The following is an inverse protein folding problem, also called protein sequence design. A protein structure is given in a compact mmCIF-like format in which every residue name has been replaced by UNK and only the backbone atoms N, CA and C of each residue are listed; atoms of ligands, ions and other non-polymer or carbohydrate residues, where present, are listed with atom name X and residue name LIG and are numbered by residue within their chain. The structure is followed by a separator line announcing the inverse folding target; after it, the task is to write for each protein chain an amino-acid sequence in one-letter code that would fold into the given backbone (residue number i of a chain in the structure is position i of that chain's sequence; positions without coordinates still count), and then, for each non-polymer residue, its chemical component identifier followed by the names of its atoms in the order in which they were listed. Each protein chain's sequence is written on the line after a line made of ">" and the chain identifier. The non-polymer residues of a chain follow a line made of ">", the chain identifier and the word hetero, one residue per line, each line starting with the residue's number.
data_IF_602256040194
#
_entry.id   IF_602256040194
#
_cell.length_a   1.000
_cell.length_b   1.000
_cell.length_c   1.000
_cell.angle_alpha   90.00
_cell.angle_beta   90.00
_cell.angle_gamma   90.00
#
_symmetry.space_group_name_H-M   'P 1'
#
loop_
_entity.id
_entity.type
_entity.pdbx_description
1 polymer ?
#
# COMPACT_ATOMS: atom_id res chain seq x y z
N UNK A 1 9.47 -5.53 -22.99
CA UNK A 1 8.93 -4.35 -22.61
C UNK A 1 7.88 -4.20 -21.28
N UNK A 2 8.02 -3.66 -20.33
CA UNK A 2 7.05 -3.40 -19.45
C UNK A 2 5.48 -3.01 -19.31
N UNK A 3 4.78 -3.84 -19.05
CA UNK A 3 3.36 -3.56 -19.93
C UNK A 3 2.76 -2.70 -18.28
N UNK A 4 3.10 -1.44 -18.15
CA UNK A 4 2.45 -0.58 -16.86
C UNK A 4 1.02 -0.49 -16.99
N UNK A 5 0.15 -0.41 -16.10
CA UNK A 5 -1.14 -0.13 -16.24
C UNK A 5 -1.42 0.38 -14.67
N UNK A 6 -2.34 1.52 -15.07
CA UNK A 6 -3.06 2.59 -13.90
C UNK A 6 -4.29 1.92 -13.15
N UNK A 7 -4.45 1.72 -11.93
CA UNK A 7 -5.26 1.35 -11.88
C UNK A 7 -5.77 1.86 -10.25
N UNK A 8 -7.31 2.10 -10.28
CA UNK A 8 -7.82 3.38 -9.55
C UNK A 8 -8.09 2.08 -8.45
N UNK A 9 -7.83 3.04 -7.10
CA UNK A 9 -7.93 2.05 -6.07
C UNK A 9 -9.32 3.06 -4.91
N UNK A 10 -10.17 2.02 -4.75
CA UNK A 10 -11.11 2.01 -3.56
C UNK A 10 -10.82 3.29 -2.38
N UNK A 11 -11.62 4.97 -2.27
CA UNK A 11 -11.85 5.94 -1.55
C UNK A 11 -10.79 5.26 -0.03
N UNK A 12 -9.27 5.97 0.11
CA UNK A 12 -9.12 5.68 1.34
C UNK A 12 -10.24 6.23 2.47
N UNK A 13 -10.31 5.52 3.79
CA UNK A 13 -11.27 5.16 4.77
C UNK A 13 -10.50 6.44 5.65
N UNK A 14 -9.53 6.94 5.61
CA UNK A 14 -9.03 7.75 6.74
C UNK A 14 -9.23 9.34 6.10
N UNK A 15 -8.73 9.39 4.74
CA UNK A 15 -9.01 10.86 4.06
C UNK A 15 -10.25 10.94 3.22
N UNK A 16 -10.98 10.05 2.69
CA UNK A 16 -12.13 9.82 2.37
C UNK A 16 -12.17 9.92 0.36
N UNK A 17 -10.49 10.13 0.11
CA UNK A 17 -10.29 10.61 -1.12
C UNK A 17 -10.13 9.25 -2.16
N UNK A 18 -10.70 9.20 -3.35
CA UNK A 18 -9.83 7.95 -4.45
C UNK A 18 -8.27 8.20 -4.68
N UNK A 19 -7.67 6.95 -4.61
CA UNK A 19 -6.25 6.80 -5.44
C UNK A 19 -5.84 6.08 -6.68
N UNK A 20 -4.87 5.92 -7.28
CA UNK A 20 -4.74 5.66 -8.08
C UNK A 20 -3.39 4.66 -8.15
N UNK A 21 -2.88 3.36 -8.79
CA UNK A 21 -1.54 3.10 -8.01
C UNK A 21 -1.10 2.38 -9.76
N UNK A 22 0.07 2.78 -9.83
CA UNK A 22 0.30 2.17 -11.36
C UNK A 22 1.08 0.60 -10.88
N UNK A 23 1.03 -0.18 -11.67
CA UNK A 23 1.43 -2.09 -11.55
C UNK A 23 1.56 -2.61 -12.76
N UNK A 24 2.83 -3.33 -12.63
CA UNK A 24 2.39 -4.54 -14.19
C UNK A 24 1.03 -5.36 -14.71
N UNK A 25 0.94 -5.65 -15.55
CA UNK A 25 -0.37 -5.97 -16.03
C UNK A 25 -0.29 -7.16 -15.73
N UNK A 26 0.75 -8.03 -15.72
CA UNK A 26 1.15 -9.33 -15.66
C UNK A 26 0.88 -9.57 -13.90
N UNK A 27 1.55 -8.61 -12.92
CA UNK A 27 1.12 -9.09 -11.62
C UNK A 27 -0.43 -8.52 -10.92
N UNK A 28 -0.86 -7.39 -11.54
CA UNK A 28 -2.37 -7.16 -11.51
C UNK A 28 -3.15 -8.43 -12.14
N UNK A 29 -3.01 -9.03 -13.34
CA UNK A 29 -4.08 -10.31 -13.38
C UNK A 29 -3.26 -11.48 -12.44
N UNK A 30 -2.59 -11.65 -12.05
CA UNK A 30 -2.26 -12.52 -10.49
C UNK A 30 -2.67 -12.05 -9.30
N UNK A 31 -3.09 -10.91 -9.11
CA UNK A 31 -3.69 -10.40 -7.87
C UNK A 31 -5.15 -10.53 -7.87
N UNK A 32 -5.42 -10.10 -9.33
CA UNK A 32 -7.01 -10.23 -9.52
C UNK A 32 -7.34 -11.95 -9.20
N UNK A 33 -6.66 -12.67 -9.64
CA UNK A 33 -6.86 -14.32 -9.75
C UNK A 33 -7.08 -14.75 -8.34
N UNK A 34 -6.79 -14.07 -7.04
CA UNK A 34 -7.01 -14.57 -5.92
C UNK A 34 -5.15 -14.20 -4.94
N UNK A 35 -4.55 -14.24 -5.85
CA UNK A 35 -2.95 -14.22 -5.16
C UNK A 35 -3.06 -13.27 -4.20
N UNK A 36 -2.16 -13.36 -2.99
CA UNK A 36 -2.18 -12.18 -1.99
C UNK A 36 -1.21 -10.71 -2.87
N UNK A 37 -1.28 -9.78 -2.20
CA UNK A 37 -0.78 -8.70 -2.17
C UNK A 37 0.95 -8.87 -2.53
N UNK A 38 1.19 -9.49 -1.23
CA UNK A 38 2.61 -9.62 -1.41
C UNK A 38 3.66 -10.92 -2.18
N UNK A 39 2.46 -11.61 -2.55
CA UNK A 39 2.80 -12.48 -3.56
C UNK A 39 2.69 -11.86 -5.16
N UNK A 40 1.73 -11.26 -5.42
CA UNK A 40 1.51 -10.93 -6.88
C UNK A 40 2.54 -9.19 -6.75
N UNK A 41 3.05 -8.57 -6.08
CA UNK A 41 3.77 -7.27 -6.14
C UNK A 41 5.13 -7.32 -4.88
N UNK A 42 5.90 -8.57 -5.10
CA UNK A 42 6.78 -8.99 -4.15
C UNK A 42 7.93 -7.77 -4.00
N UNK A 43 8.11 -6.86 -5.19
CA UNK A 43 9.01 -5.22 -5.09
C UNK A 43 8.16 -4.39 -4.46
N UNK A 44 6.94 -4.65 -4.28
CA UNK A 44 5.92 -3.45 -4.24
C UNK A 44 6.02 -2.83 -2.51
N UNK A 45 6.38 -1.61 -2.14
CA UNK A 45 6.32 -0.91 -0.76
C UNK A 45 5.00 -1.43 -0.47
N UNK A 46 5.23 -1.73 1.06
CA UNK A 46 4.39 -2.20 2.11
C UNK A 46 3.12 -1.50 2.13
N UNK A 47 3.54 0.19 1.91
CA UNK A 47 2.06 0.66 1.99
C UNK A 47 0.91 1.50 0.56
N UNK A 48 2.27 0.98 -0.23
CA UNK A 48 1.43 0.83 -1.72
C UNK A 48 0.47 0.05 -2.01
N UNK A 49 1.04 -1.46 -1.11
CA UNK A 49 0.19 -2.51 -1.35
C UNK A 49 -1.18 -2.45 -0.47
N UNK A 50 -1.03 -1.82 0.16
CA UNK A 50 -2.39 -1.13 1.14
C UNK A 50 -3.43 -0.61 0.61
N UNK A 51 -2.71 0.69 -0.50
CA UNK A 51 -3.82 1.13 -1.29
C UNK A 51 -4.63 0.40 -2.05
N UNK A 52 -4.11 -0.38 -2.54
CA UNK A 52 -4.76 -1.66 -3.74
C UNK A 52 -5.60 -2.44 -2.75
N UNK A 53 -5.18 -2.66 -1.24
CA UNK A 53 -5.99 -3.78 -0.16
C UNK A 53 -7.10 -3.22 -0.30
N UNK A 54 -7.01 -1.54 0.72
CA UNK A 54 -8.13 -1.27 1.28
C UNK A 54 -8.50 -0.25 0.61
N UNK A 55 -7.33 0.73 -0.44
CA UNK A 55 -7.78 2.26 -0.49
C UNK A 55 -7.10 3.36 0.42
N UNK A 56 -6.13 2.58 1.10
CA UNK A 56 -5.07 3.54 2.46
C UNK A 56 -4.17 4.35 1.45
N UNK A 57 -4.33 5.60 1.41
CA UNK A 57 -2.84 6.14 0.91
C UNK A 57 -1.39 5.79 1.19
N UNK A 58 -0.26 6.08 0.67
CA UNK A 58 0.82 5.46 1.80
C UNK A 58 1.14 7.17 2.66
N UNK A 59 0.23 8.12 2.47
CA UNK A 59 0.82 9.06 3.42
C UNK A 59 -0.46 8.79 4.66
N UNK A 60 -1.42 8.39 4.29
CA UNK A 60 -2.53 8.30 5.44
C UNK A 60 -1.79 6.41 6.53
N UNK A 61 -1.25 5.76 5.56
CA UNK A 61 -0.87 4.62 6.25
C UNK A 61 0.64 4.95 7.57
N UNK A 62 0.97 5.95 6.60
CA UNK A 62 2.19 6.68 7.78
C UNK A 62 1.27 7.52 8.45
N UNK A 63 0.56 7.78 8.53
CA UNK A 63 -0.27 8.61 9.84
C UNK A 63 -0.58 7.91 10.82
N UNK A 64 -1.04 6.96 10.49
CA UNK A 64 -2.24 5.93 11.25
C UNK A 64 -1.03 4.76 12.10
N UNK A 65 0.13 4.54 11.53
CA UNK A 65 0.60 3.71 11.87
C UNK A 65 2.12 3.52 11.37
N UNK A 66 2.54 4.44 10.75
CA UNK A 66 4.08 5.17 10.75
C UNK A 66 4.34 5.58 12.13
N UNK A 67 5.79 4.96 12.95
CA UNK A 67 5.91 5.03 14.40
C UNK A 67 5.96 6.91 14.65
N UNK A 68 5.89 7.16 15.94
CA UNK A 68 6.59 7.99 16.59
C UNK A 68 7.87 7.77 16.57
N UNK A 69 8.91 8.56 16.15
CA UNK A 69 10.04 8.65 15.74
C UNK A 69 10.46 8.01 17.25
N UNK A 70 11.37 7.26 17.54
CA UNK A 70 12.15 6.97 18.79
C UNK A 70 11.42 7.53 20.31
N UNK A 71 10.73 6.77 20.91
CA UNK A 71 10.49 7.18 22.17
C UNK A 71 11.86 6.82 22.58
N UNK A 72 12.85 8.00 22.57
CA UNK A 72 14.00 7.85 23.34
C UNK A 72 13.81 7.78 24.77
N UNK A 73 14.86 6.96 25.51
CA UNK A 73 14.35 6.85 26.79
C UNK A 73 13.51 5.84 27.47
N UNK A 74 13.83 4.19 27.16
CA UNK A 74 13.68 3.59 28.40
C UNK A 74 14.82 3.66 29.22
N UNK A 75 14.71 5.05 30.42
CA UNK A 75 15.60 4.75 31.29
C UNK A 75 14.23 4.52 32.68
N UNK A 76 14.12 3.18 32.80
CA UNK A 76 13.24 2.80 33.85
C UNK A 76 14.38 2.30 35.30
N UNK A 77 14.76 2.95 36.19
CA UNK A 77 15.26 2.66 37.29
C UNK A 77 15.18 1.58 38.25
#
# INVERSE_FOLDING_TARGET
>A
MTNTVTVPTRPCFHCGKAGEVEVLAEDLARYNSGALAQVAFPEMHRALREQLISGTHPECWDQLFGSPELDEEGEEE
#
